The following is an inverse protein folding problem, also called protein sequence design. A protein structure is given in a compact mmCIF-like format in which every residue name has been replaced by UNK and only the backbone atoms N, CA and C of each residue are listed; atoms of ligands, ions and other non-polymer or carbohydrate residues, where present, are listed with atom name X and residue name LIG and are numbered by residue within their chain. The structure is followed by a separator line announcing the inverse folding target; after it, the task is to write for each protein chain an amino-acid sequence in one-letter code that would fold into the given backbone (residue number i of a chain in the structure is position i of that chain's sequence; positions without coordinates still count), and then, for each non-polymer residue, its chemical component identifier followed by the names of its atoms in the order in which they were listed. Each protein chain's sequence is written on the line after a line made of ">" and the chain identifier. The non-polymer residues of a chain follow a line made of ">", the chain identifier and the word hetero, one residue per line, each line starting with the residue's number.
data_IF_520769811704
#
_entry.id   IF_520769811704
#
_cell.length_a   1.000
_cell.length_b   1.000
_cell.length_c   1.000
_cell.angle_alpha   90.00
_cell.angle_beta   90.00
_cell.angle_gamma   90.00
#
_symmetry.space_group_name_H-M   'P 1'
#
loop_
_entity.id
_entity.type
_entity.pdbx_description
1 polymer ?
#
# COMPACT_ATOMS: atom_id res chain seq x y z
N UNK A 1 -15.60 42.47 -40.55
CA UNK A 1 -14.52 42.85 -40.93
C UNK A 1 -14.32 43.51 -39.35
N UNK A 2 -14.10 43.30 -38.31
CA UNK A 2 -13.44 43.09 -36.80
C UNK A 2 -13.54 42.01 -36.10
N UNK A 3 -12.55 40.85 -35.97
CA UNK A 3 -12.95 39.58 -35.42
C UNK A 3 -11.98 39.86 -33.48
N UNK A 4 -12.41 39.52 -32.65
CA UNK A 4 -11.93 39.45 -31.26
C UNK A 4 -12.97 38.82 -29.95
N UNK A 5 -13.69 37.70 -30.44
CA UNK A 5 -14.05 36.82 -29.40
C UNK A 5 -13.38 35.34 -29.66
N UNK A 6 -12.33 35.01 -29.79
CA UNK A 6 -11.55 33.56 -29.28
C UNK A 6 -11.41 33.53 -27.68
N UNK A 7 -12.20 32.73 -26.94
CA UNK A 7 -11.68 32.88 -25.39
C UNK A 7 -10.32 32.00 -25.43
N UNK A 8 -9.48 32.53 -25.19
CA UNK A 8 -8.03 31.66 -25.22
C UNK A 8 -8.09 30.84 -24.50
N UNK A 9 -7.43 29.31 -25.35
CA UNK A 9 -7.49 28.25 -24.93
C UNK A 9 -6.23 28.03 -25.04
N UNK A 10 -5.18 28.45 -23.56
CA UNK A 10 -3.74 28.21 -23.27
C UNK A 10 -4.00 28.06 -21.46
N UNK A 11 -5.23 27.69 -20.86
CA UNK A 11 -4.64 27.58 -19.48
C UNK A 11 -5.33 26.23 -19.13
N UNK A 12 -5.48 25.11 -19.72
CA UNK A 12 -5.49 23.54 -19.29
C UNK A 12 -5.06 22.78 -19.71
N UNK A 13 -3.40 22.75 -19.76
CA UNK A 13 -2.31 21.59 -20.38
C UNK A 13 -1.10 21.30 -18.95
N UNK A 14 -1.98 22.17 -18.17
CA UNK A 14 -0.87 21.89 -16.74
C UNK A 14 -1.37 20.91 -16.06
N UNK A 15 -2.46 20.11 -16.09
CA UNK A 15 -2.55 18.59 -15.31
C UNK A 15 -0.78 18.05 -15.54
N UNK A 16 -0.33 18.10 -14.58
CA UNK A 16 0.51 17.76 -13.76
C UNK A 16 0.55 15.86 -14.72
N UNK A 17 1.54 15.35 -15.44
CA UNK A 17 2.13 14.18 -15.45
C UNK A 17 2.64 13.98 -13.97
N UNK A 18 1.21 13.20 -13.30
CA UNK A 18 1.79 12.60 -12.13
C UNK A 18 1.81 11.18 -12.80
N UNK A 19 2.94 11.09 -13.07
CA UNK A 19 3.33 9.55 -13.53
C UNK A 19 3.12 8.72 -12.07
N UNK A 20 2.07 7.80 -11.87
CA UNK A 20 1.74 7.12 -11.21
C UNK A 20 2.87 5.42 -10.34
N UNK A 21 3.60 5.73 -11.71
CA UNK A 21 4.54 4.75 -10.60
C UNK A 21 5.71 5.20 -9.93
N UNK A 22 5.27 6.58 -9.24
CA UNK A 22 6.36 7.50 -8.54
C UNK A 22 6.27 7.02 -6.96
N UNK A 23 5.09 7.01 -6.86
CA UNK A 23 4.80 6.90 -4.83
C UNK A 23 5.82 5.83 -4.46
N UNK A 24 6.79 4.99 -4.99
CA UNK A 24 7.32 4.24 -4.07
C UNK A 24 8.49 3.98 -3.85
N UNK A 25 9.38 5.01 -5.18
CA UNK A 25 10.34 4.56 -5.35
C UNK A 25 11.38 5.31 -4.16
N UNK A 26 10.79 6.27 -2.85
CA UNK A 26 11.84 7.00 -2.10
C UNK A 26 11.31 6.03 -0.39
N UNK A 27 11.41 4.73 -0.39
CA UNK A 27 11.52 4.18 0.70
C UNK A 27 12.45 2.68 0.24
N UNK A 28 13.71 3.18 0.15
CA UNK A 28 14.49 1.65 0.05
C UNK A 28 15.35 1.41 1.17
N UNK A 29 14.78 1.60 2.18
CA UNK A 29 15.36 1.39 3.52
C UNK A 29 15.91 -0.38 3.98
N UNK A 30 15.01 -0.77 3.41
CA UNK A 30 14.77 -2.68 3.42
C UNK A 30 15.64 -3.42 2.24
N UNK A 31 16.88 -3.84 2.45
CA UNK A 31 17.11 -4.70 1.51
C UNK A 31 16.37 -6.07 1.82
N UNK A 32 15.90 -5.99 2.63
CA UNK A 32 14.84 -7.70 2.67
C UNK A 32 14.14 -7.62 2.23
N UNK A 33 13.22 -7.21 1.18
CA UNK A 33 12.23 -7.01 0.52
C UNK A 33 12.55 -5.94 -0.41
N UNK A 34 12.70 -6.62 -1.69
CA UNK A 34 12.62 -5.35 -2.80
C UNK A 34 11.28 -4.94 -3.50
N UNK A 35 11.06 -3.34 -3.22
CA UNK A 35 9.62 -3.14 -4.05
C UNK A 35 9.18 -3.36 -5.32
N UNK A 36 10.16 -4.49 -5.93
CA UNK A 36 9.89 -4.34 -7.49
C UNK A 36 9.35 -6.41 -7.66
N UNK A 37 9.44 -6.64 -6.38
CA UNK A 37 8.94 -8.11 -6.03
C UNK A 37 7.70 -7.98 -5.65
N UNK A 38 7.24 -7.12 -5.02
CA UNK A 38 5.93 -6.96 -4.48
C UNK A 38 4.91 -7.13 -5.23
N UNK A 39 4.14 -8.08 -5.12
CA UNK A 39 2.73 -8.45 -6.33
C UNK A 39 1.83 -8.40 -5.75
N UNK A 40 1.42 -8.35 -4.28
CA UNK A 40 0.43 -7.80 -3.68
C UNK A 40 -0.26 -6.33 -3.82
N UNK A 41 -1.66 -5.81 -3.65
CA UNK A 41 -2.50 -4.27 -3.38
C UNK A 41 -1.67 -3.68 -4.64
N UNK A 42 -1.16 -4.55 -5.87
CA UNK A 42 -1.08 -3.37 -6.80
C UNK A 42 -1.86 -3.59 -7.85
N UNK A 43 -1.98 -2.77 -8.53
CA UNK A 43 -3.39 -2.90 -10.23
C UNK A 43 -2.85 -3.63 -10.75
N UNK A 44 -1.96 -4.51 -10.94
CA UNK A 44 -1.71 -5.38 -11.86
C UNK A 44 -1.96 -6.95 -11.08
N UNK A 45 -2.10 -7.96 -12.06
CA UNK A 45 -2.77 -9.51 -11.74
C UNK A 45 -1.39 -10.11 -10.99
N UNK A 46 -0.66 -9.61 -9.80
CA UNK A 46 0.65 -9.91 -9.37
C UNK A 46 0.65 -11.30 -8.90
N UNK A 47 -0.94 -11.86 -8.46
CA UNK A 47 -1.03 -13.57 -8.29
C UNK A 47 -0.67 -14.36 -9.30
N UNK A 48 -1.00 -13.99 -10.50
CA UNK A 48 -0.79 -15.15 -11.75
C UNK A 48 0.90 -14.90 -12.07
N UNK A 49 1.74 -14.12 -12.14
CA UNK A 49 2.82 -13.74 -12.30
C UNK A 49 3.65 -14.35 -11.17
N UNK A 50 3.41 -14.54 -9.84
CA UNK A 50 3.97 -15.24 -8.94
C UNK A 50 3.73 -16.57 -9.09
N UNK A 51 2.54 -17.31 -9.28
CA UNK A 51 1.80 -18.92 -9.36
C UNK A 51 2.88 -19.17 -11.11
N UNK A 52 2.94 -18.46 -11.99
CA UNK A 52 3.51 -18.58 -12.81
C UNK A 52 5.33 -18.92 -12.93
N UNK A 53 5.81 -18.30 -11.72
CA UNK A 53 7.59 -18.34 -12.03
C UNK A 53 7.64 -18.98 -10.92
N UNK A 54 6.80 -19.87 -10.26
CA UNK A 54 6.89 -20.32 -8.88
C UNK A 54 6.33 -22.04 -9.95
N UNK A 55 6.04 -21.83 -10.84
CA UNK A 55 5.62 -23.27 -11.98
C UNK A 55 6.38 -23.46 -12.70
N UNK A 56 7.41 -22.29 -13.29
CA UNK A 56 8.40 -22.57 -14.14
C UNK A 56 9.70 -23.00 -13.78
N UNK A 57 9.74 -22.25 -12.55
CA UNK A 57 11.09 -22.80 -11.48
C UNK A 57 10.83 -24.17 -11.24
N UNK A 58 9.87 -24.82 -11.03
CA UNK A 58 9.95 -26.11 -10.31
C UNK A 58 9.95 -26.95 -11.51
N UNK A 59 9.28 -26.55 -12.86
CA UNK A 59 9.64 -27.38 -14.33
C UNK A 59 11.22 -27.59 -14.79
N UNK A 60 11.71 -26.00 -14.18
CA UNK A 60 13.25 -26.27 -14.38
C UNK A 60 14.23 -27.08 -13.80
N UNK A 61 13.67 -26.99 -12.90
CA UNK A 61 14.54 -28.15 -11.92
C UNK A 61 14.12 -29.36 -11.57
N UNK A 62 12.83 -30.22 -12.41
CA UNK A 62 12.42 -31.46 -12.82
C UNK A 62 13.33 -31.62 -13.64
N UNK A 63 13.20 -30.82 -15.20
CA UNK A 63 14.05 -31.12 -16.50
C UNK A 63 15.53 -31.43 -16.71
N UNK A 64 16.22 -30.52 -15.48
CA UNK A 64 17.81 -30.20 -15.29
C UNK A 64 18.04 -31.06 -13.86
N UNK A 65 17.12 -31.75 -13.64
CA UNK A 65 17.25 -32.18 -12.32
C UNK A 65 18.78 -32.07 -11.04
N UNK A 66 18.38 -30.37 -11.40
CA UNK A 66 18.61 -29.41 -9.80
C UNK A 66 17.93 -29.74 -9.26
N UNK A 67 18.50 -28.88 -7.83
CA UNK A 67 17.79 -28.86 -6.56
C UNK A 67 17.35 -27.27 -6.71
N UNK A 68 15.57 -27.65 -6.04
CA UNK A 68 15.24 -26.09 -5.89
C UNK A 68 14.46 -26.00 -4.11
N UNK A 69 14.87 -25.31 -3.53
CA UNK A 69 14.39 -24.67 -2.02
C UNK A 69 13.20 -23.72 -1.88
N UNK A 70 12.57 -23.81 -0.90
CA UNK A 70 11.35 -22.74 -1.48
C UNK A 70 11.19 -22.56 -0.31
N UNK A 71 11.66 -21.37 0.39
CA UNK A 71 10.73 -21.09 1.66
C UNK A 71 9.61 -20.05 1.53
N UNK A 72 8.90 -20.69 2.41
CA UNK A 72 7.81 -19.86 3.01
C UNK A 72 7.80 -18.63 4.29
N UNK A 73 7.09 -17.84 3.81
CA UNK A 73 7.04 -16.90 5.26
C UNK A 73 5.92 -16.36 5.03
N UNK A 74 4.74 -16.40 6.16
CA UNK A 74 3.35 -16.09 6.68
C UNK A 74 3.66 -15.30 8.06
N UNK A 75 3.13 -13.86 8.14
CA UNK A 75 2.89 -12.86 9.31
C UNK A 75 1.64 -13.12 9.85
N UNK A 76 1.89 -13.61 10.84
CA UNK A 76 0.45 -13.76 11.93
C UNK A 76 0.11 -12.15 11.83
N UNK A 77 -1.21 -12.52 11.43
CA UNK A 77 -2.18 -10.81 11.88
C UNK A 77 -1.47 -9.59 11.15
N UNK A 78 -1.13 -10.05 10.03
CA UNK A 78 -0.32 -8.88 9.08
C UNK A 78 -0.98 -7.57 9.51
N UNK A 79 -2.08 -7.46 9.60
CA UNK A 79 -2.72 -5.72 9.63
C UNK A 79 -2.78 -5.57 11.10
N UNK A 80 -3.10 -6.32 11.59
CA UNK A 80 -3.45 -6.23 13.54
C UNK A 80 -2.29 -6.35 14.21
N UNK A 81 -1.25 -6.83 13.84
CA UNK A 81 0.56 -6.88 14.63
C UNK A 81 0.68 -5.41 13.78
N UNK A 82 0.42 -4.78 13.53
CA UNK A 82 1.38 -3.29 12.82
C UNK A 82 0.81 -2.10 13.66
N UNK A 83 1.62 -1.68 14.49
CA UNK A 83 1.74 -0.79 15.57
C UNK A 83 1.27 0.89 14.62
N UNK A 84 0.19 1.77 15.50
CA UNK A 84 -0.68 2.87 14.27
C UNK A 84 1.25 4.15 13.99
N UNK A 85 2.04 4.05 15.68
CA UNK A 85 3.11 4.72 15.56
C UNK A 85 3.92 4.47 14.18
N UNK A 86 4.42 3.10 13.79
CA UNK A 86 4.79 2.95 12.85
C UNK A 86 4.31 3.17 11.68
N UNK A 87 2.97 2.69 11.53
CA UNK A 87 1.93 3.50 10.18
C UNK A 87 2.62 5.21 9.97
N UNK A 88 2.27 5.56 10.91
CA UNK A 88 2.60 7.41 11.10
C UNK A 88 4.07 7.70 11.13
N UNK A 89 4.66 7.03 11.37
CA UNK A 89 6.29 6.92 11.08
C UNK A 89 6.64 7.00 9.48
N UNK A 90 6.66 5.96 8.97
CA UNK A 90 6.57 5.31 8.01
C UNK A 90 6.12 6.46 7.17
N UNK A 91 4.46 6.82 6.80
CA UNK A 91 3.90 7.77 6.10
C UNK A 91 5.19 9.31 6.26
N UNK A 92 5.15 9.80 7.12
CA UNK A 92 6.07 10.69 7.32
C UNK A 92 7.31 10.87 6.29
N UNK A 93 7.84 9.15 6.38
CA UNK A 93 9.71 8.89 5.45
C UNK A 93 9.25 8.79 4.15
N UNK A 94 7.78 8.11 3.90
CA UNK A 94 7.76 8.29 2.24
C UNK A 94 7.67 9.07 1.25
N UNK A 95 6.90 10.36 1.95
CA UNK A 95 7.15 11.87 0.99
C UNK A 95 6.18 12.87 1.09
N UNK A 96 6.52 14.13 1.00
CA UNK A 96 5.48 14.73 1.17
C UNK A 96 3.92 14.61 1.01
N UNK A 97 3.40 13.78 1.88
CA UNK A 97 2.11 13.69 1.75
C UNK A 97 1.55 15.54 1.92
N UNK A 98 0.57 16.11 1.83
CA UNK A 98 -0.41 17.27 2.61
C UNK A 98 -0.31 17.11 3.75
N UNK A 99 0.20 18.09 4.52
CA UNK A 99 -0.36 17.77 6.06
C UNK A 99 -1.44 17.28 6.41
N UNK A 100 -2.60 18.01 5.34
CA UNK A 100 -4.67 16.90 5.76
C UNK A 100 -4.25 16.00 5.56
N UNK A 101 -3.48 15.33 4.38
CA UNK A 101 -3.23 13.61 4.43
C UNK A 101 -3.02 12.79 5.85
N UNK A 102 -2.16 13.64 6.06
CA UNK A 102 -1.45 13.05 7.52
C UNK A 102 -2.12 13.28 8.72
N UNK A 103 -3.37 14.36 8.28
CA UNK A 103 -4.02 14.54 9.57
C UNK A 103 -5.32 13.69 9.72
N UNK A 104 -5.81 13.40 8.47
CA UNK A 104 -6.88 12.18 8.18
C UNK A 104 -6.50 11.14 8.84
N UNK A 105 -5.19 10.46 8.50
CA UNK A 105 -4.58 9.50 8.99
C UNK A 105 -4.48 9.10 10.34
N UNK A 106 -4.26 10.80 10.68
CA UNK A 106 -3.87 10.44 12.38
C UNK A 106 -5.01 10.52 13.52
N UNK A 107 -6.27 10.78 12.44
CA UNK A 107 -7.62 11.27 13.14
C UNK A 107 -8.20 9.51 12.80
N UNK A 108 -7.65 9.00 11.90
CA UNK A 108 -8.21 7.11 11.49
C UNK A 108 -7.40 6.06 12.68
N UNK A 109 -6.71 6.87 13.35
CA UNK A 109 -5.70 5.77 14.24
C UNK A 109 -5.44 6.24 15.60
N UNK A 110 -5.60 7.42 15.58
CA UNK A 110 -5.20 7.94 17.11
C UNK A 110 -6.86 7.93 17.83
N UNK A 111 -6.50 7.49 19.02
CA UNK A 111 -7.71 7.50 20.15
C UNK A 111 -8.80 6.67 19.25
N UNK A 112 -9.01 5.86 18.87
CA UNK A 112 -9.95 5.31 18.35
C UNK A 112 -10.90 4.03 19.41
N UNK A 113 -11.67 4.14 19.39
CA UNK A 113 -12.25 2.49 20.28
C UNK A 113 -13.47 2.64 19.50
N UNK A 114 -13.90 1.05 19.87
CA UNK A 114 -15.58 0.53 19.25
C UNK A 114 -16.27 0.17 20.66
N UNK A 115 -17.23 -0.33 20.51
CA UNK A 115 -18.18 -0.50 21.57
C UNK A 115 -19.43 -1.62 20.65
N UNK A 116 -19.14 -3.18 21.45
CA UNK A 116 -20.20 -3.74 20.40
C UNK A 116 -21.74 -3.54 21.88
N UNK A 117 -22.64 -4.50 20.91
CA UNK A 117 -24.03 -3.05 21.74
C UNK A 117 -24.77 -4.81 21.34
N UNK A 118 -25.41 -5.23 22.27
CA UNK A 118 -26.13 -6.42 22.04
C UNK A 118 -28.17 -6.13 23.03
N UNK A 119 -28.80 -7.37 22.39
CA UNK A 119 -29.98 -6.48 23.65
C UNK A 119 -30.34 -6.64 24.55
N UNK A 120 -29.80 -5.93 25.27
CA UNK A 120 -29.72 -5.22 26.59
C UNK A 120 -28.41 -5.65 27.22
N UNK A 121 -27.59 -5.11 26.35
CA UNK A 121 -25.91 -5.31 27.36
C UNK A 121 -25.09 -4.72 26.18
N UNK A 122 -24.52 -3.90 26.74
CA UNK A 122 -23.03 -2.81 25.56
C UNK A 122 -21.35 -3.28 26.43
N UNK A 123 -20.66 -3.71 25.65
CA UNK A 123 -19.02 -3.92 26.37
C UNK A 123 -18.58 -2.51 26.91
N UNK A 124 -18.84 -1.23 26.64
CA UNK A 124 -18.05 -0.57 27.07
C UNK A 124 -17.14 0.06 25.93
N UNK A 125 -16.33 0.85 25.80
CA UNK A 125 -15.34 1.84 24.97
C UNK A 125 -14.54 0.57 24.96
N UNK A 126 -13.98 0.30 23.83
CA UNK A 126 -12.35 -1.28 23.68
C UNK A 126 -11.95 -0.11 23.28
N UNK A 127 -10.62 0.41 23.64
CA UNK A 127 -9.52 0.95 22.53
C UNK A 127 -8.93 0.05 21.18
N UNK A 128 -8.71 1.05 20.29
CA UNK A 128 -7.76 0.10 19.22
C UNK A 128 -6.30 0.78 19.34
N UNK A 129 -5.56 -0.40 19.67
CA UNK A 129 -3.95 0.40 20.10
C UNK A 129 -3.24 -0.67 18.73
N UNK A 130 -3.75 -1.21 17.47
CA UNK A 130 -3.06 -2.00 16.52
C UNK A 130 -3.95 -2.68 16.01
N UNK A 131 -4.28 -2.81 14.57
CA UNK A 131 -5.16 -3.09 13.65
C UNK A 131 -5.60 -4.72 13.72
N UNK A 132 -6.92 -4.65 13.64
CA UNK A 132 -8.16 -3.96 12.85
C UNK A 132 -9.25 -3.89 14.09
#
# INVERSE_FOLDING_TARGET
>A
MSPDDEPNNQRDEQVTNMDVRQPFSRSRSNTIVSADVQNGYHWLEGCYEHIFTCMTLLKHAQHTKGGLHIGWLDIRDAFGSVSHQLLTHILKEIGPSPEQALGVFRDMYEDVSFAVDTDGASTGEIPLKAGG
#
